data_IF_473419403694
#
_entry.id   IF_473419403694
#
_cell.length_a   1.000
_cell.length_b   1.000
_cell.length_c   1.000
_cell.angle_alpha   90.00
_cell.angle_beta   90.00
_cell.angle_gamma   90.00
#
_symmetry.space_group_name_H-M   'P 1'
#
loop_
_entity.id
_entity.type
_entity.pdbx_description
1 polymer ?
#
# COMPACT_ATOMS: atom_id res chain seq x y z
N UNK A 1 -30.72 -12.62 29.66
CA UNK A 1 -29.88 -11.38 30.62
C UNK A 1 -28.95 -10.55 29.59
N UNK A 2 -29.45 -10.75 28.27
CA UNK A 2 -28.60 -9.86 27.08
C UNK A 2 -28.73 -8.58 26.60
N UNK A 3 -29.92 -8.20 26.86
CA UNK A 3 -30.70 -6.81 26.47
C UNK A 3 -29.59 -5.50 26.92
N UNK A 4 -29.30 -6.08 28.50
CA UNK A 4 -28.34 -4.84 29.21
C UNK A 4 -26.83 -4.99 28.67
N UNK A 5 -26.44 -5.90 28.01
CA UNK A 5 -25.14 -5.90 27.19
C UNK A 5 -24.57 -5.21 26.20
N UNK A 6 -26.10 -5.52 25.40
CA UNK A 6 -25.91 -5.07 23.80
C UNK A 6 -25.76 -3.13 24.13
N UNK A 7 -27.08 -2.60 24.97
CA UNK A 7 -26.90 -1.73 24.97
C UNK A 7 -25.59 -0.51 25.50
N UNK A 8 -25.26 -1.67 26.54
CA UNK A 8 -23.62 -0.81 27.17
C UNK A 8 -22.69 -0.73 26.13
N UNK A 9 -23.00 -2.07 25.04
CA UNK A 9 -21.72 -1.95 23.59
C UNK A 9 -21.95 -0.88 22.67
N UNK A 10 -23.29 -0.61 22.44
CA UNK A 10 -23.69 0.30 21.54
C UNK A 10 -23.47 1.72 22.19
N UNK A 11 -23.20 2.05 23.51
CA UNK A 11 -23.27 3.96 24.09
C UNK A 11 -21.37 3.38 24.11
N UNK A 12 -21.05 2.60 24.13
CA UNK A 12 -19.37 2.36 24.13
C UNK A 12 -19.00 3.05 22.26
N UNK A 13 -19.43 1.95 21.64
CA UNK A 13 -19.20 2.62 20.09
C UNK A 13 -19.37 3.99 19.74
N UNK A 14 -20.69 4.14 20.16
CA UNK A 14 -20.96 5.52 19.61
C UNK A 14 -19.82 6.50 20.42
N UNK A 15 -19.66 6.31 21.70
CA UNK A 15 -18.18 7.03 22.55
C UNK A 15 -17.19 7.25 21.61
N UNK A 16 -16.76 6.13 21.47
CA UNK A 16 -15.55 5.76 20.45
C UNK A 16 -15.51 6.54 19.35
N UNK A 17 -16.82 6.57 18.14
CA UNK A 17 -16.84 7.45 17.35
C UNK A 17 -16.59 8.87 17.00
N UNK A 18 -17.23 9.28 18.19
CA UNK A 18 -17.13 10.94 18.53
C UNK A 18 -15.14 10.97 19.13
N UNK A 19 -14.62 10.31 19.97
CA UNK A 19 -13.45 10.12 20.39
C UNK A 19 -13.06 10.10 19.00
N UNK A 20 -12.79 9.52 18.19
CA UNK A 20 -12.32 9.41 17.00
C UNK A 20 -12.27 10.81 15.95
N UNK A 21 -13.79 11.64 15.80
CA UNK A 21 -13.62 12.11 15.25
C UNK A 21 -13.44 13.43 15.55
N UNK A 22 -13.46 13.66 17.26
CA UNK A 22 -12.45 14.93 17.43
C UNK A 22 -11.47 15.06 17.34
N UNK A 23 -10.59 13.69 17.49
CA UNK A 23 -9.08 13.25 17.51
C UNK A 23 -8.77 13.62 15.67
N UNK A 24 -9.79 13.59 15.24
CA UNK A 24 -9.47 13.91 13.48
C UNK A 24 -9.47 15.30 13.27
N UNK A 25 -10.24 16.29 14.42
CA UNK A 25 -10.20 17.29 13.68
C UNK A 25 -9.57 18.49 15.21
N UNK A 26 -8.11 17.33 15.42
CA UNK A 26 -7.35 18.05 16.18
C UNK A 26 -6.83 18.16 17.57
N UNK A 27 -8.27 17.65 18.29
CA UNK A 27 -8.02 17.98 19.72
C UNK A 27 -7.58 16.93 20.88
N UNK A 28 -6.65 17.81 21.49
CA UNK A 28 -5.57 16.80 22.54
C UNK A 28 -6.51 15.75 23.24
N UNK A 29 -5.83 14.74 23.69
CA UNK A 29 -6.96 13.72 24.77
C UNK A 29 -7.45 13.89 25.84
N UNK A 30 -6.69 15.27 27.24
CA UNK A 30 -7.40 15.91 27.79
C UNK A 30 -8.61 16.67 27.25
N UNK A 31 -8.79 17.81 26.25
CA UNK A 31 -9.69 18.33 25.58
C UNK A 31 -10.87 17.43 25.08
N UNK A 32 -10.31 16.19 24.95
CA UNK A 32 -11.84 15.09 24.67
C UNK A 32 -12.12 14.43 25.72
N UNK A 33 -11.27 14.47 26.81
CA UNK A 33 -11.76 14.01 28.05
C UNK A 33 -12.60 14.74 28.90
N UNK A 34 -12.42 15.87 29.19
CA UNK A 34 -12.82 16.89 29.47
C UNK A 34 -14.85 17.03 28.69
N UNK A 35 -14.65 16.84 27.42
CA UNK A 35 -15.76 16.93 26.41
C UNK A 35 -16.56 15.83 25.94
N UNK A 36 -16.08 14.62 26.32
CA UNK A 36 -16.90 13.53 27.14
C UNK A 36 -17.21 13.16 28.03
N UNK A 37 -16.58 13.40 29.25
CA UNK A 37 -16.93 13.04 30.36
C UNK A 37 -16.56 11.69 30.96
N UNK A 38 -15.44 11.41 30.51
CA UNK A 38 -14.49 9.99 31.09
C UNK A 38 -13.00 10.36 30.87
N UNK A 39 -12.42 9.06 31.78
CA UNK A 39 -10.74 9.62 31.91
C UNK A 39 -10.32 9.48 30.27
N UNK A 40 -8.88 9.96 30.63
CA UNK A 40 -8.01 10.21 29.42
C UNK A 40 -7.84 8.57 29.20
N UNK A 41 -7.05 7.83 29.82
CA UNK A 41 -7.48 6.22 29.99
C UNK A 41 -8.67 5.94 28.76
N UNK A 42 -9.54 6.35 29.32
CA UNK A 42 -11.02 5.58 28.73
C UNK A 42 -10.85 6.08 27.55
N UNK A 43 -10.50 7.31 26.87
CA UNK A 43 -10.54 7.86 25.53
C UNK A 43 -9.69 7.21 25.14
N UNK A 44 -8.67 6.81 25.41
CA UNK A 44 -7.37 5.94 24.57
C UNK A 44 -8.04 4.58 24.16
N UNK A 45 -8.49 3.74 25.37
CA UNK A 45 -9.26 2.80 25.47
C UNK A 45 -10.64 2.74 23.76
N UNK A 46 -11.21 4.04 24.16
CA UNK A 46 -12.32 4.03 23.22
C UNK A 46 -11.61 3.98 21.81
N UNK A 47 -10.34 4.66 21.46
CA UNK A 47 -9.66 5.13 20.23
C UNK A 47 -9.00 3.91 19.56
N UNK A 48 -8.49 3.29 20.39
CA UNK A 48 -8.11 1.65 20.36
C UNK A 48 -8.64 1.27 19.78
N UNK A 49 -10.55 0.80 20.23
CA UNK A 49 -11.60 0.20 20.19
C UNK A 49 -12.08 0.22 18.22
N UNK A 50 -12.22 1.39 17.66
CA UNK A 50 -12.42 2.03 16.67
C UNK A 50 -11.26 1.92 15.57
N UNK A 51 -9.88 1.65 16.25
CA UNK A 51 -8.37 1.59 15.55
C UNK A 51 -8.86 0.31 14.68
N UNK A 52 -9.51 0.21 13.82
CA UNK A 52 -9.48 -0.91 12.30
C UNK A 52 -7.99 -1.08 11.76
N UNK A 53 -7.31 -2.28 13.13
CA UNK A 53 -5.94 -2.62 12.26
C UNK A 53 -5.98 -2.69 11.06
N UNK A 54 -6.02 -1.72 9.96
CA UNK A 54 -5.70 -2.59 8.86
C UNK A 54 -4.85 -3.14 9.12
N UNK A 55 -4.66 -4.49 8.06
CA UNK A 55 -3.33 -5.15 8.12
C UNK A 55 -2.56 -4.52 7.46
N UNK A 56 -1.36 -4.51 8.20
CA UNK A 56 0.14 -3.97 7.28
C UNK A 56 -0.48 -4.48 5.70
N UNK A 57 -0.62 -4.00 4.51
CA UNK A 57 -0.80 -4.70 3.15
C UNK A 57 0.17 -4.85 3.29
N UNK A 58 1.10 -5.89 2.88
CA UNK A 58 2.22 -6.46 2.28
C UNK A 58 2.10 -5.15 0.74
N UNK A 59 4.06 -4.68 0.50
CA UNK A 59 3.61 -3.95 -0.95
C UNK A 59 3.05 -4.55 -1.98
N UNK A 60 2.91 -5.83 -1.73
CA UNK A 60 2.35 -6.90 -3.15
C UNK A 60 0.62 -6.95 -3.27
N UNK A 61 0.34 -6.89 -1.74
CA UNK A 61 -1.10 -5.92 -1.42
C UNK A 61 -1.76 -5.19 -2.50
N UNK A 62 -0.69 -3.62 -2.08
CA UNK A 62 -1.00 -2.52 -2.42
C UNK A 62 -1.04 -2.47 -3.70
N UNK A 63 0.12 -3.23 -4.16
CA UNK A 63 0.21 -2.84 -5.94
C UNK A 63 -0.88 -3.49 -6.48
N UNK A 64 -1.41 -4.99 -6.01
CA UNK A 64 -2.22 -5.89 -6.68
C UNK A 64 -3.85 -5.12 -6.62
N UNK A 65 -3.90 -4.23 -5.42
CA UNK A 65 -5.20 -3.44 -5.33
C UNK A 65 -5.54 -2.47 -6.18
N UNK A 66 -4.06 -1.48 -6.51
CA UNK A 66 -3.98 -0.59 -7.21
C UNK A 66 -4.10 -0.76 -8.85
N UNK A 67 -3.46 -2.09 -9.23
CA UNK A 67 -3.57 -2.55 -10.27
C UNK A 67 -4.98 -2.81 -10.55
N UNK A 68 -5.57 -3.18 -10.03
CA UNK A 68 -6.98 -3.94 -10.38
C UNK A 68 -7.92 -2.59 -10.13
N UNK A 69 -7.88 -1.41 -9.70
CA UNK A 69 -8.55 -0.04 -9.78
C UNK A 69 -7.98 -0.03 -11.53
N UNK A 70 -6.91 0.34 -11.61
CA UNK A 70 -6.54 0.71 -13.00
C UNK A 70 -6.39 -0.32 -13.84
N UNK A 71 -7.07 -1.41 -13.88
CA UNK A 71 -7.71 -2.09 -15.14
C UNK A 71 -9.32 -1.56 -14.80
N UNK A 72 -10.20 -1.60 -14.18
CA UNK A 72 -11.09 -0.66 -13.94
C UNK A 72 -11.22 0.34 -14.73
N UNK A 73 -10.33 1.04 -14.38
CA UNK A 73 -10.12 2.33 -15.48
C UNK A 73 -10.16 2.33 -16.83
N UNK A 74 -9.53 1.51 -17.35
CA UNK A 74 -9.11 1.07 -18.47
C UNK A 74 -10.06 0.58 -19.47
N UNK A 75 -10.83 -0.50 -18.69
CA UNK A 75 -11.83 -1.18 -19.39
C UNK A 75 -13.19 0.05 -20.46
N UNK A 76 -13.58 1.05 -20.16
CA UNK A 76 -14.05 2.05 -20.98
C UNK A 76 -13.68 2.78 -21.97
N UNK A 77 -12.22 2.98 -21.66
CA UNK A 77 -11.36 3.55 -23.06
C UNK A 77 -10.81 2.61 -23.81
N UNK A 78 -10.51 1.04 -23.40
CA UNK A 78 -10.12 0.09 -24.68
C UNK A 78 -10.57 0.40 -25.72
N UNK A 79 -11.79 -0.28 -25.80
CA UNK A 79 -12.45 -0.31 -27.04
C UNK A 79 -12.63 0.56 -27.75
N UNK A 80 -12.87 2.15 -27.16
CA UNK A 80 -12.23 3.21 -27.87
C UNK A 80 -11.15 3.91 -28.46
N UNK A 81 -10.38 3.25 -27.74
CA UNK A 81 -8.86 3.45 -28.32
C UNK A 81 -8.65 2.64 -29.56
N UNK A 82 -9.08 1.77 -29.73
CA UNK A 82 -8.55 0.31 -30.69
C UNK A 82 -9.19 0.44 -31.60
N UNK A 83 -10.94 1.29 -31.98
CA UNK A 83 -11.54 1.97 -32.56
C UNK A 83 -10.66 3.10 -33.38
N UNK A 84 -10.17 3.94 -33.16
CA UNK A 84 -9.17 4.87 -33.50
C UNK A 84 -9.16 6.23 -32.64
N UNK A 85 -10.26 6.46 -31.72
CA UNK A 85 -10.66 7.51 -30.71
C UNK A 85 -9.29 8.01 -30.09
N UNK A 86 -8.58 8.94 -30.64
CA UNK A 86 -7.30 9.24 -29.94
C UNK A 86 -7.14 9.72 -28.61
N UNK A 87 -8.42 10.73 -28.12
CA UNK A 87 -8.25 10.90 -26.86
C UNK A 87 -8.37 9.88 -25.63
N UNK A 88 -9.33 8.95 -26.11
CA UNK A 88 -9.16 7.44 -25.53
C UNK A 88 -8.06 6.44 -25.30
N UNK A 89 -7.18 6.86 -26.50
CA UNK A 89 -5.95 5.92 -26.93
C UNK A 89 -4.79 6.73 -25.83
N UNK A 90 -5.25 8.29 -25.83
CA UNK A 90 -4.28 8.70 -25.10
C UNK A 90 -4.57 8.51 -23.33
N UNK A 91 -5.57 8.03 -22.91
CA UNK A 91 -5.76 7.73 -21.51
C UNK A 91 -5.58 6.36 -21.50
N UNK A 92 -6.07 5.51 -21.98
CA UNK A 92 -5.26 4.16 -22.15
C UNK A 92 -3.87 3.47 -22.03
N UNK A 93 -3.09 4.47 -23.05
CA UNK A 93 -1.78 4.44 -22.88
C UNK A 93 -1.17 5.26 -21.53
N UNK A 94 -1.59 6.21 -21.39
CA UNK A 94 -1.29 6.63 -19.45
C UNK A 94 -1.77 5.87 -18.36
N UNK A 95 -2.88 5.06 -18.55
CA UNK A 95 -3.30 3.84 -17.67
C UNK A 95 -2.49 2.37 -17.64
N UNK A 96 -1.57 2.22 -19.04
CA UNK A 96 -0.69 1.08 -19.33
C UNK A 96 0.55 1.65 -18.55
N UNK A 97 0.82 3.16 -19.54
CA UNK A 97 2.23 3.50 -18.83
C UNK A 97 2.32 3.33 -16.74
N UNK A 98 0.80 3.43 -16.39
CA UNK A 98 1.07 3.66 -14.93
C UNK A 98 1.39 2.45 -14.46
N UNK A 99 0.67 0.94 -14.93
CA UNK A 99 0.66 -0.35 -14.89
C UNK A 99 2.07 -0.46 -14.98
N UNK A 100 2.30 -0.27 -15.99
CA UNK A 100 3.89 -0.94 -15.99
C UNK A 100 4.88 -0.20 -14.90
N UNK A 101 4.81 0.83 -14.65
CA UNK A 101 5.42 1.58 -13.76
C UNK A 101 5.32 0.63 -12.29
N UNK A 102 4.13 0.18 -11.93
CA UNK A 102 3.69 -0.10 -10.72
C UNK A 102 4.35 -1.61 -10.58
N UNK A 103 4.62 -2.06 -12.06
CA UNK A 103 5.35 -3.85 -11.73
C UNK A 103 6.92 -3.81 -12.30
N UNK A 104 7.46 -2.44 -11.94
CA UNK A 104 8.91 -2.16 -12.22
C UNK A 104 8.98 -2.58 -13.94
N UNK A 105 8.44 -2.66 -14.54
CA UNK A 105 8.79 -3.17 -16.28
C UNK A 105 9.79 -2.09 -17.26
N UNK A 106 9.81 -1.17 -16.92
CA UNK A 106 10.61 -0.54 -17.33
C UNK A 106 12.49 -0.54 -16.85
N UNK A 107 12.35 -0.53 -15.18
CA UNK A 107 13.06 -0.75 -14.49
C UNK A 107 14.28 -2.47 -14.37
N UNK A 108 13.54 -3.02 -15.78
CA UNK A 108 14.46 -4.37 -15.67
C UNK A 108 15.37 -3.99 -16.42
N UNK A 109 16.94 -4.66 -15.78
CA UNK A 109 17.89 -4.35 -15.86
C UNK A 109 18.01 -4.81 -17.59
N UNK A 110 18.53 -4.17 -18.67
CA UNK A 110 18.92 -4.98 -19.89
C UNK A 110 19.48 -5.60 -19.74
N UNK A 111 19.19 -7.24 -19.63
CA UNK A 111 19.77 -8.16 -19.55
C UNK A 111 20.91 -8.23 -21.31
N UNK A 112 22.01 -6.95 -21.28
CA UNK A 112 22.49 -6.81 -22.12
C UNK A 112 23.51 -7.66 -21.94
N UNK A 113 23.68 -9.10 -21.49
CA UNK A 113 25.08 -10.20 -21.22
C UNK A 113 26.42 -9.79 -20.47
N UNK A 114 26.04 -8.12 -20.12
CA UNK A 114 27.37 -7.61 -19.54
C UNK A 114 27.44 -8.27 -17.96
N UNK A 115 26.62 -8.58 -17.65
CA UNK A 115 26.61 -9.16 -16.31
C UNK A 115 27.24 -10.87 -16.41
N UNK A 116 26.91 -11.59 -17.31
CA UNK A 116 27.08 -13.01 -17.72
C UNK A 116 28.97 -12.95 -17.97
N UNK A 117 29.23 -11.79 -18.94
CA UNK A 117 30.52 -11.37 -19.42
C UNK A 117 31.35 -10.97 -17.78
N UNK A 118 30.68 -9.93 -17.26
CA UNK A 118 31.58 -9.61 -15.90
C UNK A 118 31.66 -11.31 -15.24
N UNK A 119 30.39 -12.27 -14.95
CA UNK A 119 30.65 -13.29 -14.13
C UNK A 119 31.63 -13.98 -14.57
N UNK A 120 31.32 -13.98 -15.92
CA UNK A 120 32.99 -14.85 -16.30
C UNK A 120 34.32 -14.19 -16.16
N UNK A 121 34.75 -13.26 -16.38
CA UNK A 121 35.74 -12.32 -16.56
C UNK A 121 36.19 -12.37 -14.62
N UNK A 122 35.35 -12.47 -13.83
CA UNK A 122 35.89 -12.48 -12.31
C UNK A 122 36.06 -14.08 -12.21
N UNK A 123 35.27 -15.22 -12.96
CA UNK A 123 35.65 -16.73 -12.24
C UNK A 123 36.71 -16.46 -13.23
N UNK A 124 37.76 -16.47 -14.38
CA UNK A 124 38.71 -16.19 -14.85
C UNK A 124 39.85 -16.08 -14.30
N UNK A 125 39.37 -14.24 -13.64
CA UNK A 125 40.76 -13.83 -12.47
C UNK A 125 40.80 -14.69 -11.10
N UNK A 126 39.84 -15.05 -10.58
CA UNK A 126 39.76 -15.93 -9.43
C UNK A 126 40.65 -17.49 -9.89
N UNK A 127 40.42 -18.29 -11.31
CA UNK A 127 41.76 -19.13 -11.59
C UNK A 127 43.05 -18.60 -11.48
N UNK A 128 43.14 -17.90 -12.10
CA UNK A 128 45.10 -17.02 -12.48
C UNK A 128 45.46 -16.90 -10.85
N UNK A 129 44.48 -16.34 -9.80
CA UNK A 129 44.76 -16.24 -8.73
C UNK A 129 44.84 -17.33 -7.68
N UNK A 130 44.16 -18.14 -7.93
CA UNK A 130 44.15 -19.73 -7.13
C UNK A 130 45.50 -20.82 -7.88
N UNK A 131 45.90 -19.95 -9.20
CA UNK A 131 46.86 -21.04 -9.65
C UNK A 131 48.11 -20.57 -9.47
N UNK A 132 48.10 -18.79 -9.12
CA UNK A 132 49.39 -18.03 -8.69
C UNK A 132 49.07 -18.42 -6.87
N UNK A 133 48.67 -18.78 -6.31
CA UNK A 133 48.93 -19.56 -5.14
C UNK A 133 49.33 -20.49 -4.27
N UNK A 134 49.45 -21.16 -5.65
CA UNK A 134 49.67 -22.58 -5.53
C UNK A 134 51.22 -23.33 -5.25
N UNK A 135 52.14 -21.96 -5.53
CA UNK A 135 53.45 -22.28 -5.71
C UNK A 135 54.06 -21.91 -4.34
#
# INVERSE_FOLDING_TARGET
>A
MGVNADRREDNRMRRAEKVRSMRLAGLSWRQISEKVHVSVETVKKDWDRIQVEFPEQTARQLVAEQDAQLVEMLKPFFLKAITGNDRAANTALRIMDHRARLFSLFDLPQDNGQQDAQDALAELIKSIQDAATKE
#
